data_IF_348468184422
#
_entry.id   IF_348468184422
#
_cell.length_a   1.000
_cell.length_b   1.000
_cell.length_c   1.000
_cell.angle_alpha   90.00
_cell.angle_beta   90.00
_cell.angle_gamma   90.00
#
_symmetry.space_group_name_H-M   'P 1'
#
loop_
_entity.id
_entity.type
_entity.pdbx_description
1 polymer ?
#
# COMPACT_ATOMS: atom_id res chain seq x y z
N UNK A 1 -4.03 25.74 7.50
CA UNK A 1 -4.15 24.83 5.97
C UNK A 1 -3.53 23.13 6.37
N UNK A 2 -4.40 22.18 6.40
CA UNK A 2 -4.18 20.95 6.10
C UNK A 2 -3.53 20.32 5.11
N UNK A 3 -2.73 19.56 5.59
CA UNK A 3 -1.84 18.39 4.84
C UNK A 3 -2.62 17.43 4.11
N UNK A 4 -2.62 17.04 3.08
CA UNK A 4 -3.38 15.64 2.73
C UNK A 4 -2.24 14.89 2.31
N UNK A 5 -3.07 13.14 2.89
CA UNK A 5 -2.39 12.14 3.20
C UNK A 5 -2.67 11.53 2.04
N UNK A 6 -2.97 11.21 0.66
CA UNK A 6 -3.88 10.22 0.06
C UNK A 6 -3.24 8.70 0.29
N UNK A 7 -2.05 8.10 0.99
CA UNK A 7 -1.69 7.11 1.16
C UNK A 7 -2.10 6.63 2.18
N UNK A 8 -2.24 7.39 3.28
CA UNK A 8 -2.82 7.62 4.52
C UNK A 8 -4.71 7.32 4.16
N UNK A 9 -5.21 7.95 3.25
CA UNK A 9 -6.76 7.78 3.13
C UNK A 9 -6.99 6.20 2.12
N UNK A 10 -6.17 6.23 1.41
CA UNK A 10 -6.29 4.68 0.85
C UNK A 10 -6.13 3.61 1.60
N UNK A 11 -4.99 3.75 3.04
CA UNK A 11 -4.95 2.47 4.00
C UNK A 11 -6.25 2.90 4.50
N UNK A 12 -6.43 3.48 5.07
CA UNK A 12 -7.86 3.64 5.73
C UNK A 12 -8.84 3.04 5.26
N UNK A 13 -9.19 3.35 3.63
CA UNK A 13 -10.23 2.66 3.28
C UNK A 13 -10.18 1.26 3.32
N UNK A 14 -8.92 0.84 2.57
CA UNK A 14 -8.81 -0.29 2.70
C UNK A 14 -9.22 -1.18 4.39
N UNK A 15 -8.77 -0.66 5.26
CA UNK A 15 -8.85 -1.17 6.61
C UNK A 15 -10.29 -1.22 7.29
N UNK A 16 -10.90 -0.26 6.36
CA UNK A 16 -12.37 -0.07 6.37
C UNK A 16 -13.39 -1.26 6.13
N UNK A 17 -12.74 -1.39 4.53
CA UNK A 17 -13.46 -2.57 4.04
C UNK A 17 -12.97 -3.80 4.68
N UNK A 18 -11.61 -3.95 5.03
CA UNK A 18 -11.43 -5.67 5.31
C UNK A 18 -12.11 -5.65 6.67
N UNK A 19 -12.71 -5.20 7.42
CA UNK A 19 -13.05 -4.86 8.76
C UNK A 19 -14.89 -5.14 8.49
N UNK A 20 -15.26 -4.24 7.07
CA UNK A 20 -16.88 -4.68 7.07
C UNK A 20 -17.15 -5.97 6.05
N UNK A 21 -16.08 -6.81 5.71
CA UNK A 21 -16.38 -7.90 5.42
C UNK A 21 -16.59 -7.90 3.41
N UNK A 22 -15.93 -6.26 2.72
CA UNK A 22 -16.47 -6.20 1.81
C UNK A 22 -15.24 -6.76 0.91
N UNK A 23 -16.03 -6.88 -0.39
CA UNK A 23 -14.82 -7.58 -1.39
C UNK A 23 -14.01 -6.89 -2.19
N UNK A 24 -14.76 -5.96 -2.08
CA UNK A 24 -14.25 -4.24 -3.11
C UNK A 24 -14.23 -3.32 -2.37
N UNK A 25 -13.07 -2.11 -2.98
CA UNK A 25 -13.05 -1.09 -2.14
C UNK A 25 -12.74 -0.31 -3.32
N UNK A 26 -13.53 1.08 -3.40
CA UNK A 26 -13.55 2.05 -4.52
C UNK A 26 -12.42 3.46 -3.66
N UNK A 27 -12.05 4.08 -5.19
CA UNK A 27 -11.58 5.29 -4.72
C UNK A 27 -11.14 6.30 -5.59
N UNK A 28 -10.54 7.43 -5.18
CA UNK A 28 -10.57 8.39 -6.96
C UNK A 28 -9.30 7.60 -7.42
N UNK A 29 -8.55 7.52 -8.40
CA UNK A 29 -7.88 7.02 -8.94
C UNK A 29 -6.64 7.79 -9.17
N UNK A 30 -5.27 7.57 -8.54
CA UNK A 30 -4.24 8.34 -8.60
C UNK A 30 -2.85 7.60 -9.44
N UNK A 31 -1.95 8.34 -9.49
CA UNK A 31 -0.45 7.16 -9.64
C UNK A 31 -0.36 6.73 -8.78
N UNK A 32 -0.03 7.25 -7.76
CA UNK A 32 0.59 6.93 -6.25
C UNK A 32 -0.30 5.81 -5.44
N UNK A 33 -1.82 5.65 -5.86
CA UNK A 33 -2.82 4.70 -5.49
C UNK A 33 -2.61 3.00 -6.23
N UNK A 34 -2.03 3.72 -7.84
CA UNK A 34 -2.59 2.57 -8.33
C UNK A 34 -0.54 1.51 -8.43
N UNK A 35 0.25 2.57 -7.75
CA UNK A 35 1.45 1.74 -7.78
C UNK A 35 1.63 1.16 -6.53
N UNK A 36 0.98 1.66 -5.50
CA UNK A 36 0.39 1.01 -4.15
C UNK A 36 -0.45 -0.51 -4.26
N UNK A 37 -1.34 -0.25 -4.96
CA UNK A 37 -2.68 -1.10 -5.82
C UNK A 37 -1.22 -2.48 -6.32
N UNK A 38 -0.98 -2.20 -7.14
CA UNK A 38 0.06 -2.81 -8.00
C UNK A 38 0.97 -3.74 -7.06
N UNK A 39 1.69 -2.70 -6.07
CA UNK A 39 2.00 -3.78 -5.39
C UNK A 39 1.78 -4.62 -3.92
N UNK A 40 0.85 -4.19 -3.77
CA UNK A 40 -0.26 -5.26 -3.51
C UNK A 40 -0.36 -6.05 -3.60
N UNK A 41 -1.74 -5.95 -5.06
CA UNK A 41 -1.61 -7.60 -6.17
C UNK A 41 -0.46 -8.49 -6.14
N UNK A 42 0.74 -7.51 -6.38
CA UNK A 42 1.97 -8.74 -6.81
C UNK A 42 2.28 -9.01 -5.64
N UNK A 43 2.53 -8.61 -4.31
CA UNK A 43 2.73 -9.39 -3.45
C UNK A 43 1.53 -10.67 -2.44
N UNK A 44 0.14 -10.76 -3.24
CA UNK A 44 -0.19 -11.54 -2.83
C UNK A 44 -1.21 -11.14 -1.74
N UNK A 45 -1.58 -9.73 -1.43
CA UNK A 45 -2.40 -9.17 -0.34
C UNK A 45 -3.96 -8.97 -0.70
N UNK A 46 -3.81 -8.68 -2.33
CA UNK A 46 -4.79 -8.39 -2.88
C UNK A 46 -4.89 -9.03 -3.81
N UNK A 47 -6.82 -9.33 -4.62
CA UNK A 47 -6.58 -10.51 -5.46
C UNK A 47 -6.27 -9.58 -6.77
N UNK A 48 -6.77 -8.55 -7.32
CA UNK A 48 -6.86 -7.82 -8.59
C UNK A 48 -7.00 -6.63 -8.46
N UNK A 49 -6.69 -5.94 -8.79
CA UNK A 49 -7.21 -4.12 -9.35
C UNK A 49 -7.64 -4.01 -10.47
N UNK A 50 -8.53 -2.51 -10.81
CA UNK A 50 -8.95 -2.52 -12.07
C UNK A 50 -9.24 -0.97 -11.82
N UNK A 51 -9.30 -0.16 -12.78
CA UNK A 51 -9.08 1.49 -13.21
C UNK A 51 -10.43 1.36 -13.99
N UNK A 52 -11.32 2.01 -13.32
CA UNK A 52 -12.99 1.77 -13.80
C UNK A 52 -13.03 3.31 -14.26
N UNK A 53 -13.33 3.78 -15.81
CA UNK A 53 -14.35 5.15 -16.22
C UNK A 53 -15.19 5.50 -15.69
N UNK A 54 -15.54 6.62 -14.93
CA UNK A 54 -16.53 7.23 -14.07
C UNK A 54 -16.87 8.49 -14.48
N UNK A 55 -16.28 8.58 -16.22
CA UNK A 55 -16.90 9.82 -16.88
C UNK A 55 -16.65 10.96 -16.72
N UNK A 56 -15.32 10.90 -15.23
CA UNK A 56 -14.92 12.08 -14.89
C UNK A 56 -13.39 12.25 -14.40
N UNK A 57 -12.70 11.94 -13.19
CA UNK A 57 -11.20 11.23 -13.44
C UNK A 57 -11.03 9.84 -12.65
N UNK A 58 -11.75 9.18 -13.04
CA UNK A 58 -11.76 7.24 -13.15
C UNK A 58 -11.74 7.05 -11.41
N UNK A 59 -11.74 5.89 -11.39
CA UNK A 59 -12.34 4.90 -10.21
C UNK A 59 -10.96 3.99 -9.96
N UNK A 60 -10.29 3.52 -8.98
CA UNK A 60 -9.30 2.30 -9.02
C UNK A 60 -9.91 1.64 -7.70
N UNK A 61 -10.81 0.67 -8.02
CA UNK A 61 -10.81 -0.17 -7.61
C UNK A 61 -9.95 -1.82 -6.84
N UNK A 62 -10.16 -1.82 -5.57
CA UNK A 62 -9.32 -2.97 -5.24
C UNK A 62 -10.46 -4.37 -4.96
N UNK A 63 -9.94 -5.59 -5.32
CA UNK A 63 -10.34 -6.60 -5.12
C UNK A 63 -9.72 -6.99 -3.48
N UNK A 64 -10.27 -7.20 -2.72
CA UNK A 64 -10.25 -7.66 -1.43
C UNK A 64 -9.96 -9.59 -1.37
N UNK A 65 -8.91 -9.78 -0.70
CA UNK A 65 -8.46 -10.91 -0.34
C UNK A 65 -8.91 -11.65 0.65
N UNK A 66 -9.24 -12.47 1.00
CA UNK A 66 -9.74 -13.39 2.20
C UNK A 66 -9.57 -14.87 2.28
N UNK A 67 -9.43 -15.45 3.35
CA UNK A 67 -9.06 -16.74 3.86
C UNK A 67 -9.57 -17.36 5.04
N UNK A 68 -10.41 -18.02 4.70
CA UNK A 68 -11.43 -18.98 6.00
C UNK A 68 -12.14 -17.26 6.48
N UNK A 69 -12.67 -16.78 5.44
CA UNK A 69 -13.52 -15.36 6.23
C UNK A 69 -12.87 -14.44 6.88
N UNK A 70 -11.47 -14.13 7.11
CA UNK A 70 -10.67 -13.20 7.40
C UNK A 70 -9.70 -12.79 6.45
N UNK A 71 -9.77 -11.42 6.62
CA UNK A 71 -8.91 -10.65 5.76
C UNK A 71 -7.40 -10.86 5.42
N UNK A 72 -6.87 -11.21 3.95
CA UNK A 72 -5.19 -11.32 4.20
C UNK A 72 -4.81 -10.71 5.01
N UNK A 73 -5.01 -9.21 4.63
CA UNK A 73 -4.14 -7.92 5.34
C UNK A 73 -4.94 -7.76 6.62
N UNK A 74 -4.06 -8.47 7.96
CA UNK A 74 -4.44 -8.34 8.83
C UNK A 74 -4.06 -6.70 9.31
N UNK A 75 -2.64 -6.48 9.39
CA UNK A 75 -2.54 -4.49 9.89
C UNK A 75 -1.66 -3.74 8.64
N UNK A 76 -2.62 -2.52 8.68
CA UNK A 76 -1.77 -1.40 7.70
C UNK A 76 -1.10 -0.57 8.99
N UNK A 77 -0.43 0.41 8.86
CA UNK A 77 -0.13 1.46 9.08
C UNK A 77 1.01 2.17 8.22
N UNK A 78 0.67 3.31 8.32
CA UNK A 78 1.43 4.65 8.01
C UNK A 78 2.66 4.76 8.18
N UNK A 79 3.57 4.88 8.05
CA UNK A 79 4.91 5.58 8.45
C UNK A 79 5.41 6.62 8.62
N UNK A 80 5.84 7.12 7.06
CA UNK A 80 6.32 8.23 6.75
C UNK A 80 4.93 9.04 6.56
N UNK A 81 4.60 10.17 7.25
CA UNK A 81 3.76 11.50 6.76
C UNK A 81 3.95 12.49 6.02
N UNK A 82 3.02 13.34 5.51
CA UNK A 82 3.70 14.63 5.23
C UNK A 82 4.30 15.74 6.46
N UNK A 83 3.72 15.52 7.27
CA UNK A 83 4.43 16.77 8.66
C UNK A 83 5.69 15.40 9.52
N UNK A 84 5.96 14.48 8.83
CA UNK A 84 6.71 13.86 9.60
C UNK A 84 7.67 12.57 8.76
N UNK A 85 8.24 13.24 7.43
CA UNK A 85 9.01 11.97 6.62
C UNK A 85 9.90 11.13 7.23
N UNK A 86 9.83 9.87 6.46
CA UNK A 86 11.16 8.99 7.35
C UNK A 86 11.75 8.37 6.20
N UNK A 87 12.67 8.70 6.00
CA UNK A 87 13.64 8.00 5.09
C UNK A 87 14.64 6.91 5.12
N UNK A 88 15.03 6.05 5.40
CA UNK A 88 15.56 4.51 5.29
C UNK A 88 16.72 4.28 4.05
N UNK A 89 17.97 4.17 4.40
CA UNK A 89 19.00 3.46 3.84
C UNK A 89 18.37 1.96 3.09
N UNK A 90 18.87 1.82 2.33
CA UNK A 90 19.14 -0.04 2.15
C UNK A 90 19.05 -1.17 3.39
N UNK A 91 20.48 -0.94 3.99
CA UNK A 91 20.88 -1.85 5.10
C UNK A 91 19.61 -1.14 6.21
N UNK A 92 18.91 -0.18 6.49
CA UNK A 92 17.70 -0.20 7.16
C UNK A 92 16.67 -0.36 7.24
N UNK A 93 16.06 -0.90 5.89
CA UNK A 93 15.02 -1.27 5.93
C UNK A 93 14.06 -2.14 6.33
N UNK A 94 13.37 -2.01 7.14
CA UNK A 94 12.21 -2.98 8.28
C UNK A 94 12.38 -4.65 7.65
N UNK A 95 12.51 -6.01 8.28
CA UNK A 95 11.42 -6.82 7.96
C UNK A 95 10.92 -6.84 8.84
N UNK A 96 9.25 -6.69 8.31
CA UNK A 96 8.12 -6.79 8.76
C UNK A 96 7.76 -7.93 9.08
N UNK A 97 7.22 -8.05 10.30
CA UNK A 97 7.18 -9.62 11.37
C UNK A 97 8.01 -10.69 10.49
N UNK A 98 9.41 -10.91 10.53
CA UNK A 98 10.76 -11.63 10.15
C UNK A 98 10.16 -11.75 8.97
N UNK A 99 10.03 -11.01 7.75
CA UNK A 99 9.51 -11.14 6.19
C UNK A 99 8.17 -11.77 6.00
N UNK A 100 7.27 -12.20 7.03
CA UNK A 100 5.76 -12.45 6.85
C UNK A 100 5.24 -11.40 6.13
N UNK A 101 4.96 -9.94 6.23
CA UNK A 101 4.91 -8.82 6.22
C UNK A 101 5.71 -8.01 4.84
N UNK A 102 5.01 -6.91 4.87
CA UNK A 102 6.14 -5.99 3.39
C UNK A 102 5.91 -4.31 4.16
N UNK A 103 6.86 -3.99 3.83
CA UNK A 103 7.38 -2.23 3.63
C UNK A 103 7.05 -2.17 2.51
N UNK A 104 6.51 -0.61 2.41
CA UNK A 104 5.98 0.02 0.77
C UNK A 104 7.03 1.11 0.89
N UNK A 105 8.26 1.47 0.22
CA UNK A 105 9.72 1.66 -0.09
C UNK A 105 8.79 2.91 -1.51
N UNK A 106 9.03 4.45 -1.36
CA UNK A 106 9.19 4.88 -2.88
C UNK A 106 11.09 5.73 -2.69
N UNK A 107 11.49 4.92 -3.96
CA UNK A 107 12.68 4.57 -4.03
C UNK A 107 13.18 5.87 -5.26
N UNK A 108 14.31 5.94 -5.73
CA UNK A 108 14.75 6.89 -6.80
C UNK A 108 14.31 5.99 -8.43
N UNK A 109 13.95 4.76 -8.15
CA UNK A 109 13.52 3.90 -9.43
C UNK A 109 12.28 3.06 -9.23
N UNK A 110 11.35 4.49 -8.07
CA UNK A 110 9.91 4.14 -8.50
C UNK A 110 9.38 3.29 -6.79
N UNK A 111 8.12 2.66 -6.61
CA UNK A 111 7.22 2.51 -5.83
C UNK A 111 8.07 1.01 -5.88
N UNK A 112 8.45 0.39 -4.58
CA UNK A 112 8.45 -1.15 -4.12
C UNK A 112 8.73 -1.93 -2.62
N UNK A 113 8.44 -3.26 -2.80
CA UNK A 113 8.96 -3.65 -1.53
C UNK A 113 10.09 -3.57 -0.99
N UNK A 114 9.87 -3.74 0.52
CA UNK A 114 11.24 -4.06 0.69
C UNK A 114 12.25 -5.13 0.31
N UNK A 115 11.44 -5.40 -0.06
CA UNK A 115 11.99 -7.41 -0.62
C UNK A 115 12.75 -6.73 -2.00
N UNK A 116 11.73 -5.88 -2.68
CA UNK A 116 12.67 -5.41 -4.02
C UNK A 116 13.75 -4.41 -3.83
N UNK A 117 13.28 -3.50 -3.25
CA UNK A 117 14.56 -2.13 -2.55
C UNK A 117 15.98 -3.27 -1.71
N UNK A 118 15.73 -4.44 -1.19
CA UNK A 118 17.24 -4.63 -1.22
C UNK A 118 17.92 -5.32 -1.67
N UNK A 119 17.28 -6.19 -3.34
CA UNK A 119 17.79 -6.78 -4.05
C UNK A 119 18.39 -5.67 -5.25
N UNK A 120 17.55 -5.02 -5.07
CA UNK A 120 18.26 -3.65 -6.08
C UNK A 120 19.34 -2.09 -5.46
N UNK A 121 19.32 -2.63 -4.02
CA UNK A 121 20.20 -2.39 -2.97
C UNK A 121 19.93 -0.79 -3.09
N UNK A 122 18.91 -0.16 -3.01
CA UNK A 122 18.12 1.02 -2.71
C UNK A 122 17.40 1.23 -1.64
N UNK A 123 17.38 2.46 -0.90
CA UNK A 123 16.72 3.05 -0.24
C UNK A 123 15.91 4.09 -0.59
N UNK A 124 14.51 4.60 0.52
CA UNK A 124 13.97 5.43 -0.11
C UNK A 124 12.75 5.66 1.31
N UNK A 125 12.26 6.78 0.92
CA UNK A 125 10.92 6.51 1.51
C UNK A 125 10.27 5.64 2.00
N UNK A 126 10.05 5.45 3.70
CA UNK A 126 9.20 4.27 3.96
C UNK A 126 7.86 4.78 4.36
N UNK A 127 7.42 4.50 3.28
CA UNK A 127 5.60 4.99 3.12
C UNK A 127 4.50 4.20 4.66
N UNK A 128 4.52 2.64 4.55
CA UNK A 128 3.69 2.52 5.37
C UNK A 128 4.25 0.75 5.20
N UNK A 129 3.91 0.06 5.98
CA UNK A 129 4.01 -1.65 6.93
C UNK A 129 2.65 -2.33 6.78
N UNK A 130 3.09 -3.49 6.13
CA UNK A 130 1.69 -4.20 6.24
C UNK A 130 1.66 -5.81 6.69
N UNK A 131 1.09 -6.73 7.28
CA UNK A 131 1.17 -7.73 7.02
C UNK A 131 0.06 -8.21 7.24
#
# INVERSE_FOLDING_TARGET
MSLTDPVADMLTRIRNACSAGHRRVDMPVSKLKTEVARLLRDNHYIADYKILDDGAHGVLRLYLKYHNELPVIRELRRVSTPGLRRYVKCRELPRVKNGLGMAIVSTPQGLMSDRQARQARVGGELLAVLW
#
